data_IF_864366146397
#
_entry.id   IF_864366146397
#
_cell.length_a   1.000
_cell.length_b   1.000
_cell.length_c   1.000
_cell.angle_alpha   90.00
_cell.angle_beta   90.00
_cell.angle_gamma   90.00
#
_symmetry.space_group_name_H-M   'P 1'
#
loop_
_entity.id
_entity.type
_entity.pdbx_description
1 polymer ?
#
# COMPACT_ATOMS: atom_id res chain seq x y z
N UNK A 1 2.77 20.76 5.77
CA UNK A 1 2.68 19.71 6.28
C UNK A 1 4.44 19.43 6.58
N UNK A 2 5.20 20.01 7.53
CA UNK A 2 6.86 20.17 7.14
C UNK A 2 7.56 18.84 7.13
N UNK A 3 8.83 18.95 6.96
CA UNK A 3 9.63 17.60 6.67
C UNK A 3 9.95 16.97 8.45
N UNK A 4 10.08 18.28 9.12
CA UNK A 4 9.90 17.49 10.23
C UNK A 4 8.71 17.17 11.63
N UNK A 5 7.50 17.64 10.59
CA UNK A 5 6.29 16.57 11.15
C UNK A 5 5.93 14.86 10.66
N UNK A 6 6.76 15.26 9.07
CA UNK A 6 6.81 13.68 8.74
C UNK A 6 8.26 12.62 9.49
N UNK A 7 9.20 13.53 9.71
CA UNK A 7 9.82 12.76 10.67
C UNK A 7 9.70 11.90 11.94
N UNK A 8 8.73 12.52 12.44
CA UNK A 8 8.06 12.86 13.84
C UNK A 8 6.63 12.04 13.60
N UNK A 9 5.97 11.74 12.73
CA UNK A 9 5.25 10.90 12.43
C UNK A 9 4.62 9.81 11.43
N UNK A 10 4.73 8.76 12.08
CA UNK A 10 4.23 7.49 11.24
C UNK A 10 3.31 7.53 10.07
N UNK A 11 3.77 7.33 8.74
CA UNK A 11 3.00 7.77 7.79
C UNK A 11 1.75 6.12 7.76
N UNK A 12 0.61 6.66 7.66
CA UNK A 12 -0.41 5.37 7.98
C UNK A 12 -1.18 5.19 6.68
N UNK A 13 -1.44 4.20 6.59
CA UNK A 13 -2.79 4.31 5.43
C UNK A 13 -3.99 5.10 5.86
N UNK A 14 -4.62 6.23 5.07
CA UNK A 14 -5.78 6.41 5.70
C UNK A 14 -6.83 5.51 5.20
N UNK A 15 -8.36 5.92 5.75
CA UNK A 15 -9.44 5.01 5.22
C UNK A 15 -9.74 4.89 4.26
N UNK A 16 -9.85 5.90 3.18
CA UNK A 16 -10.14 6.10 1.96
C UNK A 16 -9.14 5.19 1.14
N UNK A 17 -7.55 5.32 1.81
CA UNK A 17 -6.60 4.00 0.90
C UNK A 17 -7.01 3.21 1.07
N UNK A 18 -7.54 2.58 2.27
CA UNK A 18 -7.98 0.97 2.63
C UNK A 18 -9.05 0.59 1.67
N UNK A 19 -10.41 1.48 1.83
CA UNK A 19 -11.15 1.18 0.88
C UNK A 19 -11.08 1.10 -0.81
N UNK A 20 -10.24 1.89 -1.16
CA UNK A 20 -9.84 2.08 -2.75
C UNK A 20 -8.73 0.73 -2.76
N UNK A 21 -8.48 0.52 -1.97
CA UNK A 21 -7.35 -1.11 -2.10
C UNK A 21 -8.12 -1.98 -1.74
N UNK A 22 -9.33 -2.41 -0.84
CA UNK A 22 -10.42 -3.34 -1.45
C UNK A 22 -11.36 -3.15 -2.58
N UNK A 23 -11.57 -2.04 -2.77
CA UNK A 23 -12.39 -1.77 -4.14
C UNK A 23 -11.85 -2.63 -4.99
N UNK A 24 -10.46 -2.22 -5.07
CA UNK A 24 -9.38 -2.52 -6.29
C UNK A 24 -9.21 -4.21 -6.33
N UNK A 25 -9.54 -4.91 -5.04
CA UNK A 25 -9.44 -6.28 -5.38
C UNK A 25 -10.62 -6.71 -5.04
N UNK A 26 -11.45 -6.16 -4.64
CA UNK A 26 -12.87 -6.56 -5.29
C UNK A 26 -13.63 -6.53 -6.36
N UNK A 27 -12.94 -5.89 -6.95
CA UNK A 27 -13.26 -5.78 -8.73
C UNK A 27 -12.90 -7.15 -9.48
N UNK A 28 -11.97 -8.03 -9.34
CA UNK A 28 -11.71 -9.20 -10.52
C UNK A 28 -12.58 -10.02 -10.05
N UNK A 29 -12.96 -10.23 -8.07
CA UNK A 29 -13.78 -11.09 -7.71
C UNK A 29 -15.17 -10.87 -8.48
N UNK A 30 -15.66 -9.22 -8.39
CA UNK A 30 -16.66 -9.17 -9.15
C UNK A 30 -17.14 -9.62 -10.18
N UNK A 31 -16.70 -9.51 -11.31
CA UNK A 31 -16.45 -10.10 -12.39
C UNK A 31 -16.21 -11.55 -12.96
N UNK A 32 -15.36 -12.32 -11.68
CA UNK A 32 -15.07 -13.70 -11.91
C UNK A 32 -16.42 -14.07 -11.37
N UNK A 33 -17.52 -13.92 -10.49
CA UNK A 33 -18.41 -14.29 -9.71
C UNK A 33 -19.69 -15.25 -10.48
N UNK A 34 -20.34 -14.52 -11.72
CA UNK A 34 -21.40 -14.65 -12.46
C UNK A 34 -21.09 -16.01 -13.51
N UNK A 35 -19.23 -15.85 -13.64
CA UNK A 35 -19.08 -17.51 -14.57
C UNK A 35 -18.93 -18.81 -13.58
N UNK A 36 -18.68 -18.55 -11.85
CA UNK A 36 -18.56 -19.67 -11.41
C UNK A 36 -20.04 -20.06 -10.83
N UNK A 37 -20.99 -18.47 -10.93
CA UNK A 37 -22.26 -19.31 -10.29
C UNK A 37 -23.19 -19.77 -11.55
N UNK A 38 -22.73 -19.78 -12.83
CA UNK A 38 -22.90 -20.41 -13.67
C UNK A 38 -22.26 -21.99 -13.64
N UNK A 39 -21.67 -22.41 -13.68
CA UNK A 39 -21.12 -23.79 -13.16
C UNK A 39 -21.73 -24.47 -12.36
N UNK A 40 -21.85 -23.31 -11.04
CA UNK A 40 -22.10 -24.34 -9.96
C UNK A 40 -22.76 -23.32 -8.27
N UNK A 41 -24.19 -23.53 -8.41
CA UNK A 41 -24.38 -22.55 -6.93
C UNK A 41 -23.32 -22.57 -5.77
N UNK A 42 -23.14 -23.98 -5.52
CA UNK A 42 -22.25 -24.19 -4.34
C UNK A 42 -20.92 -23.91 -4.60
N UNK A 43 -19.92 -23.90 -5.71
CA UNK A 43 -18.99 -23.59 -6.81
C UNK A 43 -19.07 -22.35 -6.35
N UNK A 44 -20.10 -21.57 -6.69
CA UNK A 44 -19.97 -20.06 -6.45
C UNK A 44 -20.25 -19.53 -5.23
N UNK A 45 -20.68 -20.16 -4.08
CA UNK A 45 -21.00 -19.76 -2.89
C UNK A 45 -19.52 -19.91 -2.21
N UNK A 46 -18.82 -20.72 -2.43
CA UNK A 46 -17.48 -21.23 -2.24
C UNK A 46 -16.34 -20.18 -2.64
N UNK A 47 -16.55 -19.11 -3.83
CA UNK A 47 -15.73 -18.47 -4.17
C UNK A 47 -15.80 -17.55 -3.63
N UNK A 48 -17.13 -17.18 -3.65
CA UNK A 48 -17.44 -15.95 -2.93
C UNK A 48 -16.78 -15.49 -0.90
N UNK A 49 -16.96 -16.82 -0.50
CA UNK A 49 -16.30 -16.74 0.94
C UNK A 49 -14.82 -16.78 0.70
N UNK A 50 -14.24 -17.80 -0.01
CA UNK A 50 -12.56 -17.50 -0.34
C UNK A 50 -11.90 -16.24 -0.44
N UNK A 51 -12.87 -15.45 -1.43
CA UNK A 51 -12.66 -14.35 -2.18
C UNK A 51 -12.79 -12.98 -1.31
N UNK A 52 -13.87 -13.27 -0.01
CA UNK A 52 -14.40 -11.79 0.84
C UNK A 52 -13.30 -12.37 1.75
N UNK A 53 -13.20 -13.35 1.87
CA UNK A 53 -11.65 -14.00 3.19
C UNK A 53 -10.49 -13.09 2.34
N UNK A 54 -10.14 -13.62 1.72
CA UNK A 54 -8.89 -12.67 0.89
C UNK A 54 -8.77 -11.09 0.34
N UNK A 55 -10.03 -10.68 0.94
CA UNK A 55 -10.72 -9.60 0.18
C UNK A 55 -10.37 -8.65 2.00
N UNK A 56 -10.78 -9.05 3.11
CA UNK A 56 -10.85 -9.02 4.47
C UNK A 56 -8.98 -9.21 5.21
N UNK A 57 -8.34 -10.40 4.37
CA UNK A 57 -6.87 -9.92 5.14
C UNK A 57 -6.36 -8.82 4.71
N UNK A 58 -7.14 -8.46 3.02
CA UNK A 58 -6.00 -7.31 2.69
C UNK A 58 -6.34 -6.01 3.71
N UNK A 59 -7.57 -5.97 3.98
CA UNK A 59 -8.18 -5.01 5.16
C UNK A 59 -7.53 -5.11 6.15
N UNK A 60 -7.53 -6.04 6.69
CA UNK A 60 -6.93 -6.11 8.19
C UNK A 60 -5.19 -5.90 8.08
N UNK A 61 -4.50 -6.41 7.01
CA UNK A 61 -3.04 -6.07 6.05
C UNK A 61 -2.71 -4.55 6.06
N UNK A 62 -3.98 -3.92 5.47
CA UNK A 62 -3.86 -2.44 5.04
C UNK A 62 -3.47 -1.69 6.37
N UNK A 63 -4.37 -2.28 7.53
CA UNK A 63 -4.81 -1.43 9.10
C UNK A 63 -3.43 -1.27 9.77
N UNK A 64 -2.51 -2.79 9.36
CA UNK A 64 -1.33 -2.92 10.14
C UNK A 64 -0.06 -2.54 9.68
N UNK A 65 -0.53 -1.77 7.95
CA UNK A 65 0.43 -0.53 7.64
C UNK A 65 1.01 0.28 8.41
N UNK A 66 2.06 0.75 8.78
CA UNK A 66 2.96 1.86 9.73
C UNK A 66 4.35 1.79 8.85
N UNK A 67 4.72 3.26 8.23
CA UNK A 67 5.81 3.47 7.69
C UNK A 67 6.86 4.64 8.85
N UNK A 68 7.63 4.64 9.17
CA UNK A 68 8.10 5.59 9.89
C UNK A 68 9.65 6.09 9.33
N UNK A 69 9.58 7.66 8.97
CA UNK A 69 10.77 8.30 8.31
C UNK A 69 11.76 8.65 8.95
N UNK A 70 12.95 8.22 9.43
CA UNK A 70 13.49 8.00 10.16
C UNK A 70 15.09 9.08 9.38
N UNK A 71 16.01 9.64 10.44
CA UNK A 71 17.19 10.70 9.59
C UNK A 71 17.71 9.81 8.82
N UNK A 72 18.19 8.26 8.85
CA UNK A 72 18.84 8.15 7.45
C UNK A 72 18.38 6.66 7.19
N UNK A 73 17.28 6.45 7.85
CA UNK A 73 16.68 4.95 7.41
C UNK A 73 15.05 5.11 7.34
N UNK A 74 14.50 4.63 6.10
CA UNK A 74 12.96 4.52 5.95
C UNK A 74 12.39 2.97 6.80
N UNK A 75 11.69 3.01 8.13
CA UNK A 75 11.34 1.87 8.45
C UNK A 75 9.81 1.46 8.02
N UNK A 76 9.63 0.25 7.31
CA UNK A 76 8.06 0.22 7.34
C UNK A 76 7.75 -1.17 8.19
N UNK A 77 6.69 -1.06 8.84
CA UNK A 77 5.88 -1.88 9.74
C UNK A 77 4.93 -2.78 8.19
N UNK A 78 4.37 -4.14 8.28
CA UNK A 78 3.50 -4.64 7.32
C UNK A 78 3.04 -6.14 8.21
N UNK A 79 2.28 -6.34 8.42
CA UNK A 79 1.60 -7.78 8.77
C UNK A 79 0.65 -7.61 9.82
N UNK A 80 -0.06 -8.45 9.73
CA UNK A 80 -1.01 -9.00 10.78
C UNK A 80 -0.55 -9.99 11.57
N UNK A 81 -0.07 -11.30 11.14
CA UNK A 81 0.26 -12.50 11.30
C UNK A 81 1.74 -12.42 12.09
N UNK A 82 2.57 -12.11 10.53
CA UNK A 82 3.74 -12.02 11.05
C UNK A 82 4.02 -10.68 10.93
N UNK A 83 5.08 -10.02 11.68
CA UNK A 83 4.92 -8.80 11.52
C UNK A 83 6.89 -8.75 10.61
N UNK A 84 6.29 -8.18 9.40
CA UNK A 84 7.82 -7.85 8.87
C UNK A 84 7.89 -6.37 8.75
N UNK A 85 9.00 -6.12 9.60
CA UNK A 85 10.05 -4.54 9.36
C UNK A 85 10.94 -4.46 8.14
N UNK A 86 10.98 -4.06 7.81
CA UNK A 86 12.15 -3.61 6.53
C UNK A 86 12.09 -1.88 6.37
N UNK A 87 13.59 -2.32 6.87
CA UNK A 87 14.55 -0.92 7.03
C UNK A 87 15.31 -0.60 5.92
N UNK A 88 15.08 0.67 4.75
CA UNK A 88 15.89 0.96 4.07
C UNK A 88 17.10 2.69 4.20
N UNK A 89 18.03 2.04 4.46
CA UNK A 89 18.92 3.47 4.26
C UNK A 89 17.96 3.95 3.02
N UNK A 90 18.28 5.10 3.12
CA UNK A 90 18.03 6.46 2.63
C UNK A 90 18.90 6.79 1.47
N UNK A 91 20.34 6.55 1.73
CA UNK A 91 21.40 6.52 1.02
C UNK A 91 21.71 5.45 -0.13
N UNK A 92 20.79 4.25 -0.10
CA UNK A 92 20.82 3.33 -0.69
C UNK A 92 19.78 3.45 -1.66
N UNK A 93 18.65 4.38 -1.86
CA UNK A 93 17.53 4.65 -2.60
C UNK A 93 18.03 4.80 -4.58
N UNK A 94 18.17 4.66 -5.11
CA UNK A 94 18.21 4.14 -6.64
C UNK A 94 17.07 4.45 -7.34
N UNK A 95 15.85 4.28 -6.81
CA UNK A 95 14.73 5.11 -7.74
C UNK A 95 13.53 5.22 -6.59
N UNK A 96 12.84 6.63 -6.92
CA UNK A 96 11.77 6.78 -6.18
C UNK A 96 10.57 6.28 -7.87
N UNK A 97 9.43 6.24 -7.84
CA UNK A 97 8.30 6.07 -8.38
C UNK A 97 7.26 6.49 -7.81
N UNK A 98 5.83 7.21 -7.77
CA UNK A 98 5.04 7.42 -7.90
C UNK A 98 3.88 7.54 -8.76
N UNK A 99 3.32 6.34 -8.78
CA UNK A 99 2.77 6.14 -8.99
C UNK A 99 0.74 6.36 -8.71
N UNK A 100 -0.26 7.03 -9.64
CA UNK A 100 -1.49 7.43 -9.72
C UNK A 100 -2.83 6.90 -10.57
N UNK A 101 -2.83 6.15 -9.90
CA UNK A 101 -3.98 5.26 -10.86
C UNK A 101 -5.17 6.11 -10.62
N UNK A 102 -6.48 6.18 -11.62
CA UNK A 102 -7.67 6.87 -11.57
C UNK A 102 -8.22 6.62 -10.26
N UNK A 103 -8.29 5.38 -10.14
CA UNK A 103 -9.11 4.99 -8.66
C UNK A 103 -8.58 5.76 -7.13
N UNK A 104 -7.27 6.05 -7.46
CA UNK A 104 -6.11 6.07 -6.29
C UNK A 104 -6.33 7.97 -6.40
N UNK A 105 -6.40 8.32 -7.77
CA UNK A 105 -6.72 10.20 -7.63
C UNK A 105 -8.28 10.33 -6.87
N UNK A 106 -9.00 9.34 -7.31
CA UNK A 106 -10.41 9.53 -6.72
C UNK A 106 -9.98 9.78 -5.23
N UNK A 107 -9.31 8.86 -4.49
CA UNK A 107 -9.33 8.86 -3.39
C UNK A 107 -8.42 9.59 -2.40
N UNK A 108 -7.99 10.50 -3.12
CA UNK A 108 -6.85 11.37 -2.75
C UNK A 108 -5.35 10.44 -2.51
N UNK A 109 -5.36 9.27 -2.96
CA UNK A 109 -3.52 8.71 -2.22
C UNK A 109 -3.44 8.31 -3.59
N UNK A 110 -1.91 7.98 -3.02
CA UNK A 110 -0.88 7.70 -4.41
C UNK A 110 -0.05 6.48 -3.63
N UNK A 111 0.03 5.50 -4.83
CA UNK A 111 1.29 4.44 -4.83
C UNK A 111 2.75 4.86 -4.63
N UNK A 112 3.53 5.12 -3.94
CA UNK A 112 5.16 4.76 -3.75
C UNK A 112 6.13 3.96 -3.89
N UNK A 113 6.55 3.67 -4.89
CA UNK A 113 6.96 2.61 -4.74
C UNK A 113 8.90 3.05 -4.93
N UNK A 114 9.52 2.53 -3.58
CA UNK A 114 10.80 3.10 -3.33
C UNK A 114 11.80 2.03 -3.81
N UNK A 115 13.16 2.31 -4.50
CA UNK A 115 13.60 0.91 -5.36
C UNK A 115 15.07 1.13 -4.71
N UNK A 116 15.59 0.53 -4.29
CA UNK A 116 17.41 -0.06 -3.51
C UNK A 116 18.15 -1.32 -3.93
N UNK A 117 19.06 -1.20 -4.50
CA UNK A 117 20.05 -2.47 -4.93
C UNK A 117 19.71 -3.83 -3.74
N UNK A 118 18.95 -4.46 -4.37
CA UNK A 118 18.40 -5.75 -3.56
C UNK A 118 16.92 -6.06 -3.01
N UNK A 119 16.58 -4.33 -3.02
CA UNK A 119 15.25 -4.57 -1.82
C UNK A 119 14.39 -3.32 -2.82
N UNK A 120 12.87 -3.42 -2.67
CA UNK A 120 12.07 -2.93 -2.94
C UNK A 120 10.99 -2.62 -1.92
N UNK A 121 10.27 -1.65 -2.07
CA UNK A 121 9.40 -0.94 -0.43
C UNK A 121 8.69 -0.19 -1.59
N UNK A 122 7.23 -1.51 -1.02
CA UNK A 122 6.23 -0.72 -1.38
C UNK A 122 5.97 0.22 -0.35
N UNK A 123 5.34 1.47 -0.58
CA UNK A 123 4.25 2.10 0.72
C UNK A 123 2.58 2.50 -0.40
N UNK A 124 1.82 1.49 -0.36
CA UNK A 124 0.61 1.25 -1.19
C UNK A 124 -0.52 2.78 -0.29
N UNK A 125 -0.93 3.24 -0.90
CA UNK A 125 -2.32 4.21 -0.40
C UNK A 125 -1.71 5.24 0.13
N UNK A 126 -0.46 6.27 0.07
CA UNK A 126 -0.23 7.31 1.10
C UNK A 126 -0.94 8.67 0.38
N UNK A 127 -1.73 9.07 1.46
CA UNK A 127 -2.27 10.46 1.28
C UNK A 127 -1.12 11.56 0.10
N UNK A 128 -1.76 11.80 -1.09
CA UNK A 128 -0.97 12.01 -2.46
C UNK A 128 -0.20 13.23 -2.12
N UNK A 129 -0.17 14.27 -0.48
CA UNK A 129 0.42 15.27 -0.42
C UNK A 129 1.81 14.46 0.44
N UNK A 130 1.79 13.72 1.15
CA UNK A 130 3.06 12.87 2.05
C UNK A 130 3.58 11.88 1.43
N UNK A 131 3.05 11.32 0.16
CA UNK A 131 3.86 10.71 -0.82
C UNK A 131 4.28 11.61 -2.02
N UNK A 132 4.12 12.99 -2.10
CA UNK A 132 5.16 13.89 -3.14
C UNK A 132 6.12 14.30 -2.15
N UNK A 133 5.76 14.60 -1.37
CA UNK A 133 7.03 15.32 0.04
C UNK A 133 8.06 14.10 0.31
N UNK A 134 7.69 12.79 0.36
CA UNK A 134 8.43 11.76 0.78
C UNK A 134 9.10 11.64 -0.43
N UNK A 135 8.52 11.54 -1.68
CA UNK A 135 9.07 11.25 -3.09
C UNK A 135 10.51 12.34 -2.97
N UNK A 136 9.89 13.64 -2.38
CA UNK A 136 10.96 14.74 -3.04
C UNK A 136 12.29 14.41 -2.18
N UNK A 137 12.11 14.42 -0.71
CA UNK A 137 13.24 13.85 0.34
C UNK A 137 14.14 12.72 -0.08
N UNK A 138 13.11 11.62 -0.67
CA UNK A 138 14.21 10.48 -0.61
C UNK A 138 14.91 10.53 -2.62
N UNK A 139 14.25 11.58 -3.17
CA UNK A 139 14.95 11.85 -4.41
C UNK A 139 16.29 12.60 -4.08
N UNK A 140 15.98 13.88 -3.53
CA UNK A 140 16.92 14.93 -2.97
C UNK A 140 18.25 13.97 -2.11
N UNK A 141 18.15 12.91 -1.25
CA UNK A 141 19.37 11.96 -1.20
C UNK A 141 19.36 10.32 -1.67
N UNK A 142 18.94 10.79 -2.90
CA UNK A 142 19.64 9.71 -3.83
C UNK A 142 20.92 10.16 -4.64
N UNK A 143 22.05 9.34 -4.76
CA UNK A 143 23.13 9.91 -5.42
C UNK A 143 23.26 10.11 -6.80
#
# INVERSE_FOLDING_TARGET
>A
MTEQELRRTAVIIPPTGRAVLCVWAAVPGLFAAPFVFWQSIVAGAGFCLLWGFLVYCLWARACSFAAVLGERTVTVYSGVALPVRQVLLRRAVTSVRLLRTPLLRLGGVSLLIVAAPGAKLFLPAIPAQQAGLLAHILAEDAP
#
